data_IF_134157670541
#
_entry.id   IF_134157670541
#
_cell.length_a   1.000
_cell.length_b   1.000
_cell.length_c   1.000
_cell.angle_alpha   90.00
_cell.angle_beta   90.00
_cell.angle_gamma   90.00
#
_symmetry.space_group_name_H-M   'P 1'
#
loop_
_entity.id
_entity.type
_entity.pdbx_description
1 polymer ?
#
# COMPACT_ATOMS: atom_id res chain seq x y z
N UNK A 1 29.82 7.57 -55.60
CA UNK A 1 28.51 7.12 -55.52
C UNK A 1 28.36 6.51 -53.96
N UNK A 2 28.18 7.57 -53.17
CA UNK A 2 28.42 7.34 -51.50
C UNK A 2 27.37 6.57 -51.27
N UNK A 3 27.83 5.50 -49.88
CA UNK A 3 27.32 4.94 -48.99
C UNK A 3 27.54 5.96 -48.25
N UNK A 4 26.81 6.21 -47.37
CA UNK A 4 26.40 7.15 -46.15
C UNK A 4 25.74 5.74 -45.10
N UNK A 5 26.57 5.31 -44.54
CA UNK A 5 26.24 4.41 -42.77
C UNK A 5 25.85 5.40 -42.36
N UNK A 6 24.22 5.05 -41.58
CA UNK A 6 23.98 5.44 -40.39
C UNK A 6 24.15 4.71 -39.23
N UNK A 7 25.09 5.11 -38.31
CA UNK A 7 25.16 4.19 -36.95
C UNK A 7 23.36 5.02 -36.29
N UNK A 8 23.46 3.82 -35.79
CA UNK A 8 22.02 3.80 -34.74
C UNK A 8 22.80 3.68 -33.31
N UNK A 9 23.09 4.70 -32.86
CA UNK A 9 23.40 4.95 -31.02
C UNK A 9 22.55 4.42 -30.41
N UNK A 10 22.21 3.07 -30.06
CA UNK A 10 21.19 3.04 -28.68
C UNK A 10 21.88 3.34 -27.69
N UNK A 11 21.16 4.70 -27.30
CA UNK A 11 21.57 5.23 -25.39
C UNK A 11 20.96 4.11 -24.66
N UNK A 12 21.68 3.08 -24.06
CA UNK A 12 21.31 2.82 -22.86
C UNK A 12 20.73 3.77 -21.70
N UNK A 13 19.42 4.03 -21.32
CA UNK A 13 19.51 5.33 -20.24
C UNK A 13 18.96 3.92 -19.15
N UNK A 14 20.45 4.11 -18.07
CA UNK A 14 19.93 3.93 -17.01
C UNK A 14 19.21 4.76 -16.10
N UNK A 15 18.41 4.39 -15.88
CA UNK A 15 17.39 5.57 -14.96
C UNK A 15 18.38 5.81 -13.80
N UNK A 16 18.71 7.06 -13.51
CA UNK A 16 19.16 7.52 -12.05
C UNK A 16 18.06 6.62 -10.64
N UNK A 17 18.46 6.15 -9.63
CA UNK A 17 17.67 6.19 -8.56
C UNK A 17 17.66 7.51 -8.01
N UNK A 18 16.08 7.50 -7.95
CA UNK A 18 15.29 9.01 -7.47
C UNK A 18 16.41 9.29 -5.77
N UNK A 19 17.17 9.81 -6.29
CA UNK A 19 17.90 10.72 -4.99
C UNK A 19 17.96 12.06 -5.77
N UNK A 20 17.30 12.84 -4.80
CA UNK A 20 17.43 14.36 -4.68
C UNK A 20 16.72 15.15 -5.42
N UNK A 21 15.15 15.46 -4.87
CA UNK A 21 14.87 17.00 -5.36
C UNK A 21 14.33 17.65 -4.12
N UNK A 22 15.78 18.00 -3.52
CA UNK A 22 15.84 19.25 -3.00
C UNK A 22 15.16 20.61 -3.09
N UNK A 23 14.18 20.84 -3.10
CA UNK A 23 13.94 22.48 -3.32
C UNK A 23 13.70 22.94 -2.10
N UNK A 24 14.83 24.29 -1.76
CA UNK A 24 14.72 25.40 -0.99
C UNK A 24 13.47 25.76 0.12
N UNK A 25 13.89 25.59 1.21
CA UNK A 25 13.53 27.01 2.00
C UNK A 25 12.51 27.38 1.98
N UNK A 26 11.31 27.31 3.32
CA UNK A 26 10.22 28.34 3.44
C UNK A 26 10.39 28.03 5.54
N UNK A 27 11.06 28.50 6.12
CA UNK A 27 10.94 28.96 7.02
C UNK A 27 10.07 29.37 7.82
N UNK A 28 9.05 28.55 8.43
CA UNK A 28 8.08 29.26 9.90
C UNK A 28 8.68 29.19 11.02
N UNK A 29 8.44 30.27 11.60
CA UNK A 29 8.90 30.48 13.08
C UNK A 29 7.35 30.01 13.35
N UNK A 30 7.77 28.99 14.95
CA UNK A 30 6.69 29.21 15.85
C UNK A 30 7.01 29.55 17.28
N UNK A 31 6.15 30.55 17.52
CA UNK A 31 6.79 31.04 18.65
C UNK A 31 6.36 29.96 20.01
N UNK A 32 7.14 29.74 20.82
CA UNK A 32 7.16 28.72 21.96
C UNK A 32 6.81 29.96 23.28
N UNK A 33 5.31 29.39 23.62
CA UNK A 33 4.94 29.77 25.00
C UNK A 33 5.00 28.91 25.87
N UNK A 34 6.01 29.46 27.28
CA UNK A 34 5.94 28.82 27.93
C UNK A 34 4.92 28.90 28.94
N UNK A 35 4.66 27.88 29.97
CA UNK A 35 3.79 28.38 30.94
C UNK A 35 4.61 27.35 32.83
N UNK A 36 5.04 27.82 33.31
CA UNK A 36 5.52 27.11 34.47
C UNK A 36 4.61 27.47 35.33
N UNK A 37 4.49 26.08 35.85
CA UNK A 37 3.74 26.13 37.92
C UNK A 37 4.48 25.18 38.34
N UNK A 38 4.28 25.43 39.72
CA UNK A 38 5.54 24.67 40.62
C UNK A 38 4.67 23.58 41.49
N UNK A 39 5.69 22.24 41.48
CA UNK A 39 5.56 22.34 43.25
C UNK A 39 4.87 21.34 44.15
N UNK A 40 5.22 20.46 44.24
CA UNK A 40 5.84 20.19 45.66
C UNK A 40 5.82 18.41 45.70
N UNK A 41 6.93 18.49 46.94
CA UNK A 41 7.74 17.45 47.26
C UNK A 41 6.69 15.91 48.34
N UNK A 42 7.43 15.08 47.92
CA UNK A 42 7.04 13.37 48.52
C UNK A 42 7.81 12.53 48.51
N UNK A 43 9.02 12.54 49.50
CA UNK A 43 10.10 11.40 49.69
C UNK A 43 9.13 10.11 50.40
N UNK A 44 9.53 8.92 49.49
CA UNK A 44 9.60 7.55 50.65
C UNK A 44 10.54 6.64 49.42
N UNK A 45 11.60 5.72 49.88
CA UNK A 45 12.14 5.13 49.41
C UNK A 45 11.71 3.45 49.28
N UNK A 46 12.20 2.85 48.75
CA UNK A 46 12.77 1.17 48.94
C UNK A 46 12.71 0.28 47.72
N UNK A 47 13.95 -0.02 47.95
CA UNK A 47 14.47 -1.50 47.25
C UNK A 47 14.26 -1.84 45.91
N UNK A 48 15.30 -2.11 45.37
CA UNK A 48 15.50 -3.23 44.24
C UNK A 48 15.21 -4.02 44.18
N UNK A 49 14.23 -4.56 43.21
CA UNK A 49 14.89 -6.19 42.78
C UNK A 49 15.04 -6.66 41.19
N UNK A 50 16.17 -6.35 40.80
CA UNK A 50 16.50 -6.96 39.73
C UNK A 50 15.91 -8.00 39.33
N UNK A 51 15.01 -8.68 38.13
CA UNK A 51 14.52 -9.64 37.39
C UNK A 51 14.83 -9.79 36.31
N UNK A 52 15.78 -9.85 35.86
CA UNK A 52 15.87 -10.49 34.48
C UNK A 52 14.91 -11.04 33.92
N UNK A 53 14.11 -10.56 33.17
CA UNK A 53 13.06 -11.21 32.72
C UNK A 53 13.79 -11.48 30.54
N UNK A 54 14.08 -12.98 30.40
CA UNK A 54 14.22 -13.52 29.24
C UNK A 54 13.17 -12.85 28.48
N UNK A 55 13.25 -13.02 27.16
CA UNK A 55 12.55 -12.51 26.07
C UNK A 55 11.50 -13.28 25.67
N UNK A 56 10.33 -12.70 26.01
CA UNK A 56 8.89 -13.13 25.93
C UNK A 56 8.83 -12.48 24.36
N UNK A 57 8.51 -13.53 23.51
CA UNK A 57 8.10 -12.82 22.04
C UNK A 57 7.22 -11.90 21.96
N UNK A 58 6.72 -10.49 22.36
CA UNK A 58 5.39 -9.83 22.54
C UNK A 58 4.38 -10.24 20.98
N UNK A 59 3.47 -10.85 21.82
CA UNK A 59 2.31 -11.12 20.70
C UNK A 59 1.98 -9.58 20.14
N UNK A 60 2.56 -9.35 18.84
CA UNK A 60 2.42 -8.29 17.94
C UNK A 60 0.49 -8.40 17.40
N UNK A 61 0.16 -9.41 18.09
CA UNK A 61 -1.44 -9.34 17.52
C UNK A 61 -2.55 -8.52 18.12
N UNK A 62 -2.51 -7.19 17.10
CA UNK A 62 -3.01 -5.98 17.54
C UNK A 62 -4.14 -5.75 16.61
N UNK A 63 -5.37 -5.84 16.80
CA UNK A 63 -6.41 -5.59 15.66
C UNK A 63 -6.27 -4.01 14.96
N UNK A 64 -6.55 -4.22 13.81
CA UNK A 64 -6.60 -2.86 13.06
C UNK A 64 -4.95 -2.88 12.53
N UNK A 65 -3.88 -3.86 12.73
CA UNK A 65 -2.38 -2.86 12.50
C UNK A 65 -2.19 -2.91 10.68
N UNK A 66 -3.07 -3.62 10.30
CA UNK A 66 -3.23 -2.57 8.75
C UNK A 66 -3.59 -1.31 8.13
N UNK A 67 -4.14 -1.19 9.33
CA UNK A 67 -5.07 0.51 8.60
C UNK A 67 -4.07 1.28 9.04
N UNK A 68 -3.63 2.44 7.98
CA UNK A 68 -2.99 2.88 8.03
C UNK A 68 -3.19 4.48 8.38
N UNK A 69 -2.31 5.32 8.82
CA UNK A 69 -2.65 7.07 9.21
C UNK A 69 -2.46 7.74 8.37
N UNK A 70 -2.89 8.75 7.53
CA UNK A 70 -2.79 9.77 7.16
C UNK A 70 -1.77 10.94 7.91
N UNK A 71 -0.57 11.15 6.94
CA UNK A 71 0.41 12.61 7.45
C UNK A 71 0.08 13.52 6.88
N UNK A 72 -1.15 13.31 6.28
CA UNK A 72 -1.24 15.18 5.57
C UNK A 72 -3.27 14.76 5.51
N UNK A 73 -3.92 16.24 5.77
CA UNK A 73 -5.13 15.57 5.29
C UNK A 73 -5.90 15.20 3.42
N UNK A 74 -6.44 14.11 3.98
CA UNK A 74 -6.94 13.28 2.69
C UNK A 74 -8.71 13.33 2.62
N UNK A 75 -9.13 13.45 1.03
CA UNK A 75 -10.60 12.92 1.27
C UNK A 75 -10.58 11.84 1.32
N UNK A 76 -11.35 11.18 2.19
CA UNK A 76 -11.96 9.71 2.23
C UNK A 76 -12.96 9.62 3.08
N UNK A 77 -13.50 8.42 2.49
CA UNK A 77 -14.70 7.43 3.31
C UNK A 77 -14.37 6.14 3.42
N UNK A 78 -14.13 5.64 4.70
CA UNK A 78 -13.62 4.90 5.39
C UNK A 78 -15.34 3.67 5.04
N UNK A 79 -14.23 2.28 4.33
CA UNK A 79 -15.72 1.51 4.39
C UNK A 79 -15.18 0.05 4.40
N UNK A 80 -15.38 -0.68 5.62
CA UNK A 80 -15.31 -2.32 6.30
C UNK A 80 -16.25 -3.26 5.47
N UNK A 81 -15.57 -3.89 4.77
CA UNK A 81 -16.02 -5.38 3.66
C UNK A 81 -15.61 -6.58 4.51
N UNK A 82 -16.27 -7.39 4.71
CA UNK A 82 -16.24 -8.23 5.37
C UNK A 82 -13.95 -9.06 5.33
N UNK A 83 -13.76 -8.87 3.87
CA UNK A 83 -12.47 -9.03 4.05
C UNK A 83 -11.46 -8.24 3.79
N UNK A 84 -11.87 -6.78 3.48
CA UNK A 84 -10.85 -5.82 3.47
C UNK A 84 -11.60 -4.29 3.99
N UNK A 85 -10.76 -3.45 4.58
CA UNK A 85 -11.22 -2.32 4.81
C UNK A 85 -10.76 -1.40 3.69
N UNK A 86 -11.48 -0.33 2.92
CA UNK A 86 -11.33 0.54 1.85
C UNK A 86 -11.08 2.22 2.50
N UNK A 87 -10.11 2.53 2.45
CA UNK A 87 -10.33 4.30 2.27
C UNK A 87 -10.84 4.73 0.48
N UNK A 88 -11.77 5.37 0.36
CA UNK A 88 -12.26 5.92 -0.99
C UNK A 88 -12.07 7.20 -0.80
N UNK A 89 -11.14 7.79 -1.75
CA UNK A 89 -11.63 8.99 -2.59
C UNK A 89 -12.37 9.55 -3.69
N UNK A 90 -13.38 10.28 -3.30
CA UNK A 90 -14.54 10.81 -4.06
C UNK A 90 -13.62 11.97 -5.11
N UNK A 91 -13.29 12.80 -4.98
CA UNK A 91 -11.58 13.20 -6.10
C UNK A 91 -11.55 12.78 -6.98
N UNK A 92 -10.65 11.37 -7.23
CA UNK A 92 -10.08 10.65 -8.00
C UNK A 92 -11.02 9.29 -8.50
N UNK A 93 -11.88 9.04 -7.74
CA UNK A 93 -12.65 8.19 -8.30
C UNK A 93 -12.47 6.49 -7.67
N UNK A 94 -11.95 6.35 -7.05
CA UNK A 94 -11.21 5.06 -6.31
C UNK A 94 -9.99 5.30 -5.26
N UNK A 95 -9.67 4.29 -4.54
CA UNK A 95 -9.50 4.03 -3.43
C UNK A 95 -8.10 5.20 -3.18
N UNK A 96 -8.20 5.40 -1.94
CA UNK A 96 -6.67 6.05 -1.56
C UNK A 96 -6.07 4.96 -1.39
N UNK A 97 -6.21 3.78 -0.40
CA UNK A 97 -5.68 2.46 -0.24
C UNK A 97 -6.65 1.82 -0.07
N UNK A 98 -6.67 0.36 0.45
CA UNK A 98 -7.36 -0.83 0.51
C UNK A 98 -5.93 -2.14 1.55
N UNK A 99 -6.99 -2.35 2.71
CA UNK A 99 -5.70 -2.93 4.01
C UNK A 99 -6.83 -3.95 3.96
N UNK A 100 -6.14 -5.25 4.37
CA UNK A 100 -6.95 -6.59 5.01
C UNK A 100 -5.49 -7.16 5.62
N UNK A 101 -6.41 -8.26 6.28
CA UNK A 101 -5.23 -9.89 6.97
C UNK A 101 -5.41 -10.59 6.19
N UNK A 102 -4.25 -11.27 5.45
CA UNK A 102 -4.57 -12.55 4.66
C UNK A 102 -3.98 -13.07 5.62
N UNK A 103 -4.67 -14.52 5.93
CA UNK A 103 -4.70 -15.84 6.76
C UNK A 103 -3.93 -16.99 5.47
N UNK A 104 -3.17 -17.91 6.04
CA UNK A 104 -3.14 -19.00 5.18
C UNK A 104 -4.11 -19.91 4.80
N UNK A 105 -5.33 -19.68 5.94
CA UNK A 105 -6.61 -20.68 5.34
C UNK A 105 -7.18 -19.87 4.18
N UNK A 106 -7.65 -18.10 4.15
CA UNK A 106 -7.81 -17.36 3.17
C UNK A 106 -7.08 -17.41 1.48
N UNK A 107 -5.92 -17.21 2.06
CA UNK A 107 -5.36 -17.48 0.68
C UNK A 107 -4.89 -19.33 -0.14
N UNK A 108 -5.79 -20.31 0.66
CA UNK A 108 -5.89 -21.29 0.45
C UNK A 108 -7.43 -21.60 -0.57
N UNK A 109 -8.42 -20.67 -0.17
CA UNK A 109 -9.83 -20.70 -0.70
C UNK A 109 -9.75 -21.23 -2.41
N UNK A 110 -10.95 -21.94 -2.95
CA UNK A 110 -11.09 -22.37 -4.18
C UNK A 110 -12.30 -21.94 -4.74
N UNK A 111 -13.81 -21.07 -4.46
CA UNK A 111 -14.45 -20.90 -4.59
C UNK A 111 -13.91 -19.95 -6.04
N UNK A 112 -14.75 -19.90 -7.17
CA UNK A 112 -14.96 -18.95 -8.70
C UNK A 112 -14.60 -17.93 -8.30
N UNK A 113 -14.07 -17.12 -9.75
CA UNK A 113 -13.96 -15.47 -9.49
C UNK A 113 -15.41 -15.22 -9.81
N UNK A 114 -15.43 -13.83 -8.90
CA UNK A 114 -16.62 -12.99 -8.83
C UNK A 114 -17.08 -12.17 -10.40
N UNK A 115 -18.05 -11.43 -10.86
CA UNK A 115 -18.00 -10.56 -11.37
C UNK A 115 -18.69 -9.34 -10.60
N UNK A 116 -17.54 -8.25 -11.76
CA UNK A 116 -17.65 -6.87 -11.60
C UNK A 116 -18.90 -6.29 -11.10
N UNK A 117 -18.91 -4.92 -9.99
CA UNK A 117 -20.71 -4.46 -9.77
C UNK A 117 -19.96 -3.27 -9.43
N UNK A 118 -21.31 -2.42 -9.60
CA UNK A 118 -20.69 -1.07 -9.39
C UNK A 118 -21.00 -1.20 -7.73
N UNK A 119 -20.66 0.13 -6.73
CA UNK A 119 -20.81 -0.35 -5.14
C UNK A 119 -21.70 0.70 -5.19
N UNK A 120 -23.11 0.31 -4.76
CA UNK A 120 -24.24 0.88 -4.77
C UNK A 120 -24.59 1.51 -3.04
N UNK A 121 -23.40 0.95 -2.06
CA UNK A 121 -23.55 1.52 -0.81
C UNK A 121 -22.38 2.34 -0.12
N UNK A 122 -21.58 2.79 -1.67
CA UNK A 122 -20.79 3.95 -1.97
C UNK A 122 -21.11 5.39 -2.10
N UNK A 123 -21.09 6.16 -1.33
CA UNK A 123 -21.97 7.59 -1.85
C UNK A 123 -21.22 7.93 -2.86
N UNK A 124 -22.00 8.40 -3.68
CA UNK A 124 -21.89 9.46 -4.65
C UNK A 124 -20.85 10.54 -4.52
N UNK A 125 -19.46 11.08 -5.57
CA UNK A 125 -19.02 10.25 -6.94
C UNK A 125 -18.18 9.22 -6.79
N UNK A 126 -18.69 8.41 -7.46
CA UNK A 126 -18.11 7.09 -7.88
C UNK A 126 -17.38 6.64 -8.85
N UNK A 127 -16.31 5.36 -9.30
CA UNK A 127 -16.35 5.02 -10.82
C UNK A 127 -16.75 4.10 -10.93
N UNK A 128 -17.78 3.94 -11.97
CA UNK A 128 -18.14 2.74 -12.05
C UNK A 128 -17.99 1.96 -13.51
N UNK A 129 -18.72 0.81 -13.91
CA UNK A 129 -17.97 -0.16 -14.37
C UNK A 129 -17.93 0.45 -16.44
N UNK A 130 -19.11 1.50 -16.13
CA UNK A 130 -19.03 2.16 -17.60
C UNK A 130 -17.94 3.13 -18.19
N UNK A 131 -16.87 3.46 -16.87
CA UNK A 131 -15.89 4.19 -17.04
C UNK A 131 -14.70 3.97 -18.18
N UNK A 132 -14.56 2.46 -17.56
CA UNK A 132 -13.37 1.53 -17.71
C UNK A 132 -13.64 1.20 -19.51
N UNK A 133 -15.03 1.21 -20.02
CA UNK A 133 -15.37 0.42 -21.28
C UNK A 133 -14.25 1.46 -21.91
N UNK A 134 -13.53 0.05 -23.54
CA UNK A 134 -12.96 1.25 -24.23
C UNK A 134 -11.97 2.34 -23.74
N UNK A 135 -11.60 2.06 -22.41
CA UNK A 135 -10.54 3.16 -21.51
C UNK A 135 -9.22 2.64 -21.81
N UNK A 136 -8.77 1.47 -22.33
CA UNK A 136 -7.31 0.67 -22.39
C UNK A 136 -6.60 0.59 -21.23
N UNK A 137 -7.64 0.73 -20.11
CA UNK A 137 -7.18 -0.06 -18.50
C UNK A 137 -7.90 -0.97 -18.26
N UNK A 138 -7.55 -2.07 -17.28
CA UNK A 138 -7.63 -3.11 -16.88
C UNK A 138 -8.40 -2.49 -15.71
N UNK A 139 -9.49 -3.60 -14.74
CA UNK A 139 -9.95 -3.00 -13.33
C UNK A 139 -8.86 -3.52 -12.73
N UNK A 140 -7.97 -3.18 -12.20
CA UNK A 140 -7.15 -3.72 -11.48
C UNK A 140 -7.55 -4.00 -9.95
N UNK A 141 -7.71 -5.13 -9.14
CA UNK A 141 -7.70 -5.11 -8.05
C UNK A 141 -6.80 -4.17 -6.83
N UNK A 142 -7.02 -3.60 -5.95
CA UNK A 142 -6.71 -3.70 -5.23
C UNK A 142 -6.28 -4.94 -3.80
N UNK A 143 -7.46 -4.97 -3.28
CA UNK A 143 -7.73 -6.23 -2.51
C UNK A 143 -7.90 -7.16 -3.19
N UNK A 144 -7.13 -8.51 -4.31
CA UNK A 144 -7.24 -9.75 -5.43
C UNK A 144 -8.19 -10.23 -4.89
N UNK A 145 -8.96 -10.81 -5.99
CA UNK A 145 -10.08 -12.14 -5.95
C UNK A 145 -9.05 -13.00 -5.40
N UNK A 146 -7.93 -13.21 -5.81
CA UNK A 146 -7.39 -14.80 -5.38
C UNK A 146 -6.77 -15.12 -3.71
N UNK A 147 -7.05 -13.74 -3.11
CA UNK A 147 -7.38 -13.56 -1.29
C UNK A 147 -9.08 -13.61 -0.98
N UNK A 148 -9.77 -13.99 -2.02
CA UNK A 148 -11.06 -13.84 -1.36
C UNK A 148 -11.81 -15.25 -1.71
N UNK A 149 -11.17 -16.44 -2.07
CA UNK A 149 -11.51 -17.16 -2.80
C UNK A 149 -12.20 -17.94 -1.64
N UNK A 150 -12.28 -17.65 -0.23
CA UNK A 150 -13.01 -18.49 0.78
C UNK A 150 -14.30 -18.36 1.31
N UNK A 151 -14.07 -17.30 0.67
CA UNK A 151 -16.32 -16.56 0.89
C UNK A 151 -16.33 -15.89 0.05
N UNK A 152 -17.81 -16.63 -0.02
CA UNK A 152 -18.42 -15.81 -1.59
C UNK A 152 -18.59 -14.11 -1.21
N UNK A 153 -19.05 -13.95 0.04
CA UNK A 153 -19.34 -12.71 0.21
C UNK A 153 -18.33 -11.80 -0.13
N UNK A 154 -16.78 -12.19 0.65
CA UNK A 154 -15.66 -11.83 0.45
C UNK A 154 -15.14 -11.20 -1.54
N UNK A 155 -15.47 -12.65 -2.25
CA UNK A 155 -15.79 -12.84 -3.06
C UNK A 155 -16.21 -11.35 -4.08
N UNK A 156 -17.24 -11.41 -3.77
CA UNK A 156 -18.26 -10.36 -4.32
C UNK A 156 -18.02 -9.49 -3.94
N UNK A 157 -17.45 -8.85 -2.81
CA UNK A 157 -17.45 -7.76 -2.79
C UNK A 157 -15.75 -7.35 -2.83
N UNK A 158 -15.06 -7.91 -3.00
CA UNK A 158 -13.99 -7.42 -4.36
C UNK A 158 -14.13 -7.28 -5.48
N UNK A 159 -14.96 -7.71 -5.88
CA UNK A 159 -15.57 -7.51 -7.43
C UNK A 159 -16.21 -5.83 -7.61
N UNK A 160 -16.23 -5.33 -6.18
CA UNK A 160 -17.08 -3.86 -6.22
C UNK A 160 -15.77 -2.63 -6.95
N UNK A 161 -16.64 -1.83 -7.89
CA UNK A 161 -15.77 -0.72 -8.55
C UNK A 161 -15.10 -0.09 -7.55
N UNK A 162 -15.62 0.36 -6.07
CA UNK A 162 -14.49 0.51 -5.28
C UNK A 162 -13.06 0.01 -4.77
N UNK A 163 -13.02 -0.92 -4.97
CA UNK A 163 -11.89 -1.82 -4.70
C UNK A 163 -10.96 -1.65 -6.04
N UNK A 164 -11.15 -1.06 -7.60
CA UNK A 164 -10.99 -1.18 -8.70
C UNK A 164 -9.99 0.25 -9.00
N UNK A 165 -8.86 0.26 -9.55
CA UNK A 165 -7.73 1.33 -9.79
C UNK A 165 -7.83 1.26 -11.43
N UNK A 166 -7.58 2.04 -12.57
CA UNK A 166 -7.45 2.04 -14.15
C UNK A 166 -5.63 1.32 -13.88
N UNK A 167 -5.49 -0.03 -14.43
CA UNK A 167 -4.27 -0.59 -14.58
C UNK A 167 -4.02 -0.83 -15.91
N UNK A 168 -2.56 -0.70 -15.89
CA UNK A 168 -2.37 -1.10 -17.37
C UNK A 168 -2.30 -2.43 -17.42
N UNK A 169 -2.64 -3.28 -18.41
CA UNK A 169 -2.40 -4.72 -18.54
C UNK A 169 -1.37 -4.87 -18.43
N UNK A 170 -0.72 -4.76 -18.95
CA UNK A 170 0.74 -5.75 -18.79
C UNK A 170 1.74 -5.97 -17.29
N UNK A 171 1.66 -4.47 -16.53
CA UNK A 171 1.12 -4.60 -15.59
C UNK A 171 0.33 -5.21 -14.20
N UNK A 172 -0.97 -5.01 -14.34
CA UNK A 172 -1.85 -6.00 -13.79
C UNK A 172 -1.64 -7.39 -13.80
N UNK A 173 -1.84 -8.05 -14.98
CA UNK A 173 -1.69 -9.72 -15.19
C UNK A 173 0.00 -10.25 -15.29
N UNK A 174 0.99 -9.19 -15.07
CA UNK A 174 2.21 -9.51 -15.07
C UNK A 174 2.94 -9.53 -13.50
N UNK A 175 3.29 -8.36 -13.15
CA UNK A 175 4.54 -8.69 -12.19
C UNK A 175 3.29 -8.07 -10.74
N UNK A 176 2.25 -7.41 -10.96
CA UNK A 176 1.74 -7.02 -9.94
C UNK A 176 0.90 -8.54 -9.34
N UNK A 177 0.02 -9.37 -10.31
CA UNK A 177 0.15 -11.04 -9.83
C UNK A 177 0.63 -11.32 -9.58
N UNK A 178 1.85 -11.45 -9.58
CA UNK A 178 3.36 -11.92 -9.04
C UNK A 178 3.89 -11.81 -7.90
N UNK A 179 3.17 -10.11 -7.43
CA UNK A 179 3.81 -9.57 -5.85
C UNK A 179 2.58 -10.45 -5.27
N UNK A 180 1.35 -10.27 -5.81
CA UNK A 180 -0.12 -10.92 -4.74
C UNK A 180 -0.18 -12.65 -4.50
N UNK A 181 0.83 -12.87 -5.79
CA UNK A 181 0.89 -14.56 -5.82
C UNK A 181 2.06 -15.00 -4.36
N UNK A 182 3.10 -13.80 -4.24
CA UNK A 182 4.28 -13.59 -3.02
C UNK A 182 3.42 -13.69 -1.64
N UNK A 183 2.40 -12.68 -1.89
CA UNK A 183 1.40 -12.39 -0.38
C UNK A 183 1.20 -13.51 -0.25
N UNK A 184 0.15 -14.33 -1.25
CA UNK A 184 -0.30 -15.78 -0.75
C UNK A 184 0.27 -16.94 -0.14
N UNK A 185 1.96 -17.12 -0.42
CA UNK A 185 2.78 -17.71 -0.28
C UNK A 185 3.73 -17.26 1.23
N UNK A 186 3.45 -15.95 1.88
CA UNK A 186 4.16 -15.69 2.92
C UNK A 186 2.77 -15.69 3.59
N UNK A 187 1.53 -15.51 3.64
CA UNK A 187 0.33 -15.80 4.45
C UNK A 187 0.56 -17.58 4.61
N UNK A 188 0.86 -18.29 3.59
CA UNK A 188 0.55 -19.40 4.47
C UNK A 188 1.85 -20.34 4.41
N UNK A 189 3.11 -19.52 4.91
CA UNK A 189 4.67 -19.71 5.18
C UNK A 189 4.20 -19.17 7.06
N UNK A 190 4.43 -17.86 6.84
CA UNK A 190 3.85 -17.00 8.25
C UNK A 190 2.67 -17.33 9.19
N UNK A 191 1.86 -17.85 8.52
CA UNK A 191 0.44 -18.23 9.16
C UNK A 191 -1.07 -16.68 8.86
N UNK A 192 -0.18 -15.95 8.74
CA UNK A 192 -0.97 -13.61 8.24
C UNK A 192 0.18 -13.17 8.17
N UNK A 193 -0.37 -12.86 7.17
CA UNK A 193 0.32 -11.20 6.61
C UNK A 193 -0.84 -10.07 6.73
N UNK A 194 -0.56 -8.92 6.98
CA UNK A 194 -0.76 -7.82 6.72
C UNK A 194 -0.32 -7.05 4.95
N UNK A 195 -1.42 -6.39 5.12
CA UNK A 195 -1.38 -5.81 3.54
C UNK A 195 -1.90 -4.75 3.38
N UNK A 196 -1.51 -3.18 3.06
CA UNK A 196 -1.63 -2.41 2.07
C UNK A 196 -1.26 -1.70 0.48
N UNK A 197 -2.42 -1.39 0.44
CA UNK A 197 -2.10 -1.10 -1.31
C UNK A 197 -2.73 -0.05 -1.79
N UNK A 198 -2.44 0.97 -2.14
CA UNK A 198 -3.20 1.91 -3.13
C UNK A 198 -3.01 2.38 -4.59
N UNK A 199 -2.84 3.56 -4.62
CA UNK A 199 -2.61 4.39 -5.92
C UNK A 199 -1.53 5.37 -5.84
N UNK A 200 -0.80 5.82 -6.63
CA UNK A 200 0.21 6.96 -6.16
C UNK A 200 0.04 7.93 -7.15
N UNK A 201 -0.17 9.20 -7.01
CA UNK A 201 -0.37 10.29 -7.71
C UNK A 201 1.17 11.35 -7.63
N UNK A 202 1.92 11.26 -8.91
CA UNK A 202 3.15 12.19 -8.84
C UNK A 202 3.24 12.85 -9.45
N UNK A 203 2.10 13.07 -10.38
CA UNK A 203 1.77 14.57 -11.32
C UNK A 203 0.96 15.45 -10.83
N UNK A 204 0.86 16.38 -11.94
CA UNK A 204 0.12 17.40 -11.17
C UNK A 204 -1.52 16.95 -12.44
N UNK A 205 -1.07 16.54 -13.28
CA UNK A 205 -2.38 16.37 -14.36
C UNK A 205 -2.42 14.87 -14.76
N UNK A 206 -3.55 14.53 -14.70
CA UNK A 206 -3.71 12.85 -15.39
C UNK A 206 -4.83 12.84 -16.20
N UNK A 207 -4.74 11.66 -17.06
CA UNK A 207 -6.09 11.33 -17.98
C UNK A 207 -6.81 10.60 -16.92
N UNK A 208 -8.21 11.07 -17.36
CA UNK A 208 -9.57 10.53 -16.86
C UNK A 208 -10.72 9.81 -17.55
N UNK A 209 -11.15 8.42 -16.90
CA UNK A 209 -11.85 7.47 -17.51
C UNK A 209 -13.26 8.03 -17.06
N UNK A 210 -14.18 7.69 -18.60
CA UNK A 210 -15.37 7.55 -18.27
C UNK A 210 -15.71 9.20 -18.25
N UNK A 211 -17.28 9.02 -17.85
CA UNK A 211 -18.43 9.83 -17.49
C UNK A 211 -18.04 10.61 -16.19
N UNK A 212 -17.96 9.58 -14.97
CA UNK A 212 -17.51 10.19 -13.65
C UNK A 212 -15.83 10.18 -13.23
N UNK A 213 -14.90 10.55 -14.57
CA UNK A 213 -13.71 11.01 -14.53
C UNK A 213 -12.54 10.42 -13.46
N UNK A 214 -12.57 9.30 -13.78
CA UNK A 214 -11.53 8.09 -12.69
C UNK A 214 -10.27 8.87 -13.14
N UNK A 215 -9.43 9.08 -12.04
CA UNK A 215 -8.29 9.80 -12.63
C UNK A 215 -7.20 8.19 -12.88
N UNK A 216 -6.38 8.49 -13.37
CA UNK A 216 -5.48 6.98 -13.63
C UNK A 216 -4.27 7.62 -13.75
N UNK A 217 -4.06 6.49 -12.32
CA UNK A 217 -2.90 6.37 -11.42
C UNK A 217 -1.77 6.75 -11.99
N UNK A 218 -0.25 7.12 -11.92
CA UNK A 218 0.98 6.78 -12.28
C UNK A 218 1.83 6.12 -11.38
N UNK A 219 1.21 5.03 -10.75
CA UNK A 219 2.30 3.85 -10.02
C UNK A 219 0.86 3.22 -9.06
N UNK A 220 1.57 2.37 -8.61
CA UNK A 220 0.81 1.83 -7.37
C UNK A 220 1.46 1.17 -6.08
N UNK A 221 1.49 1.06 -4.88
CA UNK A 221 2.30 0.67 -4.01
C UNK A 221 1.60 -0.56 -3.50
N UNK A 222 2.11 -1.49 -2.81
CA UNK A 222 1.92 -2.38 -1.46
C UNK A 222 2.62 -2.68 -0.64
N UNK A 223 2.61 -2.60 0.81
CA UNK A 223 2.99 -2.94 1.84
C UNK A 223 2.79 -3.83 2.22
N UNK A 224 3.81 -4.92 2.67
CA UNK A 224 3.18 -6.27 3.56
C UNK A 224 4.54 -6.47 4.64
N UNK A 225 3.69 -6.68 5.93
CA UNK A 225 4.30 -7.18 6.77
C UNK A 225 3.41 -8.12 7.79
N UNK A 226 4.46 -8.95 8.02
CA UNK A 226 4.88 -10.70 9.06
C UNK A 226 5.04 -9.95 10.48
N UNK A 227 4.29 -10.90 11.02
CA UNK A 227 3.96 -10.34 13.12
C UNK A 227 5.01 -11.69 13.56
N UNK A 228 5.44 -12.41 13.23
CA UNK A 228 6.17 -13.92 13.38
C UNK A 228 7.13 -13.66 14.24
N UNK A 229 7.99 -14.58 15.04
CA UNK A 229 8.91 -14.61 16.09
C UNK A 229 10.00 -13.57 15.36
N UNK A 230 9.78 -13.09 13.59
CA UNK A 230 11.61 -11.69 13.58
C UNK A 230 10.57 -11.21 12.64
N UNK A 231 9.72 -10.41 13.27
CA UNK A 231 8.74 -9.49 12.16
C UNK A 231 9.19 -9.12 10.93
N UNK A 232 8.94 -8.73 10.13
CA UNK A 232 9.73 -8.06 8.70
C UNK A 232 8.46 -7.69 7.77
N UNK A 233 8.72 -6.74 7.62
CA UNK A 233 8.38 -5.75 6.44
C UNK A 233 8.60 -5.40 5.23
N UNK A 234 8.08 -5.10 4.02
CA UNK A 234 8.41 -5.07 2.52
C UNK A 234 7.52 -3.74 2.24
N UNK A 235 8.17 -3.08 0.97
CA UNK A 235 7.17 -1.80 -0.15
C UNK A 235 7.41 -2.76 -1.45
N UNK A 236 6.70 -2.19 -1.77
CA UNK A 236 6.60 -2.17 -3.78
C UNK A 236 5.85 -1.22 -4.36
N UNK A 237 6.50 -0.56 -5.63
CA UNK A 237 6.40 0.87 -5.93
C UNK A 237 6.52 -0.05 -7.42
N UNK A 238 5.01 -0.08 -7.97
CA UNK A 238 5.04 -0.33 -9.56
C UNK A 238 4.71 0.92 -10.42
N UNK A 239 5.34 1.42 -11.43
CA UNK A 239 4.92 2.39 -12.27
C UNK A 239 3.90 1.87 -12.85
N UNK A 240 2.27 2.33 -13.38
CA UNK A 240 0.91 2.42 -13.97
C UNK A 240 1.65 2.27 -15.69
N UNK A 241 2.80 1.15 -16.20
CA UNK A 241 3.04 0.96 -17.74
C UNK A 241 3.21 -0.11 -17.65
N UNK A 242 3.81 -0.20 -19.42
CA UNK A 242 3.92 -2.02 -18.96
C UNK A 242 5.39 -2.36 -18.38
N UNK A 243 4.99 -3.59 -18.23
CA UNK A 243 6.48 -4.16 -17.13
C UNK A 243 7.22 -5.30 -17.35
N UNK A 244 7.11 -5.39 -18.74
CA UNK A 244 6.88 -6.73 -19.12
C UNK A 244 8.56 -7.08 -19.25
N UNK A 245 8.99 -8.36 -19.02
CA UNK A 245 9.90 -9.03 -18.51
C UNK A 245 10.73 -8.69 -17.20
N UNK A 246 10.29 -7.82 -16.34
CA UNK A 246 10.99 -7.10 -15.37
C UNK A 246 10.67 -8.69 -13.92
N UNK A 247 10.92 -8.78 -13.31
CA UNK A 247 10.37 -9.32 -11.62
C UNK A 247 10.28 -8.69 -10.77
N UNK A 248 9.55 -9.22 -9.61
CA UNK A 248 8.97 -8.74 -8.52
C UNK A 248 10.10 -8.01 -7.75
N UNK A 249 11.58 -8.50 -7.66
CA UNK A 249 12.28 -8.00 -6.79
C UNK A 249 12.73 -6.38 -7.21
N UNK A 250 12.33 -6.30 -9.09
CA UNK A 250 13.01 -4.70 -9.31
C UNK A 250 12.11 -3.59 -8.93
N UNK A 251 11.06 -4.12 -8.02
CA UNK A 251 9.81 -3.36 -7.53
C UNK A 251 9.99 -3.20 -5.89
N UNK A 252 11.13 -3.67 -5.55
CA UNK A 252 11.56 -3.66 -3.79
C UNK A 252 11.84 -2.39 -3.74
N UNK A 253 11.12 -1.62 -2.38
CA UNK A 253 11.51 -0.74 -1.28
C UNK A 253 11.34 -1.22 0.21
N UNK A 254 12.00 0.13 0.83
CA UNK A 254 11.22 -0.44 2.11
C UNK A 254 9.84 0.25 2.43
N UNK A 255 9.37 -0.04 3.10
CA UNK A 255 8.18 0.67 4.10
C UNK A 255 8.08 2.31 4.16
N UNK A 256 9.20 2.87 4.83
CA UNK A 256 9.79 3.84 4.99
C UNK A 256 9.81 4.98 3.40
N UNK A 257 10.28 4.73 2.48
CA UNK A 257 10.40 5.29 1.22
C UNK A 257 8.74 5.00 0.35
N UNK A 258 8.10 3.82 0.86
CA UNK A 258 6.79 4.29 0.45
C UNK A 258 6.05 5.23 1.22
N UNK A 259 5.94 5.29 2.52
CA UNK A 259 5.52 6.25 3.60
C UNK A 259 6.12 7.46 2.84
N UNK A 260 7.35 8.06 2.87
CA UNK A 260 7.81 9.34 1.91
C UNK A 260 6.86 9.46 0.44
N UNK A 261 6.73 8.69 0.19
CA UNK A 261 6.02 9.13 -1.38
C UNK A 261 4.32 9.04 -1.04
N UNK A 262 3.81 8.87 -0.38
CA UNK A 262 2.50 8.41 -0.20
C UNK A 262 1.99 9.05 1.07
N UNK A 263 2.74 9.98 1.97
CA UNK A 263 2.09 10.18 3.19
C UNK A 263 1.47 10.08 3.87
N UNK A 264 1.63 8.37 4.25
CA UNK A 264 0.71 7.37 4.97
C UNK A 264 1.47 7.17 5.90
N UNK A 265 1.22 6.83 7.51
CA UNK A 265 2.08 5.58 8.18
C UNK A 265 1.81 4.10 8.01
N UNK A 266 2.33 3.20 7.60
CA UNK A 266 1.79 2.14 7.93
C UNK A 266 2.17 1.64 8.86
N UNK A 267 1.56 0.52 9.64
CA UNK A 267 1.32 -0.49 10.86
C UNK A 267 1.98 0.44 12.09
N UNK A 268 1.37 1.85 12.04
CA UNK A 268 1.41 2.94 13.44
C UNK A 268 1.22 1.94 14.78
N UNK A 269 0.76 0.91 14.76
CA UNK A 269 0.27 0.32 16.38
C UNK A 269 1.91 -1.16 16.90
N UNK A 270 2.67 -1.08 15.84
CA UNK A 270 3.74 -1.75 16.12
C UNK A 270 4.68 -0.74 16.90
N UNK A 271 5.32 -1.90 18.17
CA UNK A 271 5.81 -0.80 18.93
C UNK A 271 7.40 -0.21 18.27
N UNK A 272 7.95 1.05 18.59
CA UNK A 272 8.80 2.49 17.52
C UNK A 272 9.77 1.59 17.58
N UNK A 273 10.30 0.38 17.94
CA UNK A 273 11.80 0.09 18.08
C UNK A 273 11.54 -1.36 16.99
N UNK A 274 10.13 -1.66 16.90
CA UNK A 274 10.01 -2.62 15.97
C UNK A 274 9.66 -2.03 14.73
N UNK A 275 9.10 -1.59 14.59
CA UNK A 275 8.31 -0.64 13.42
C UNK A 275 9.78 0.69 12.59
N UNK A 276 10.75 0.83 13.27
CA UNK A 276 11.86 1.52 12.63
C UNK A 276 12.42 0.39 12.26
N UNK A 277 12.52 -0.42 12.34
CA UNK A 277 13.79 -1.71 12.40
C UNK A 277 12.92 -2.66 10.99
N UNK A 278 11.73 -2.91 11.29
CA UNK A 278 11.35 -3.37 9.87
C UNK A 278 10.83 -2.49 8.78
N UNK A 279 10.41 -1.28 8.87
CA UNK A 279 10.43 -0.42 7.41
C UNK A 279 11.72 0.43 6.92
N UNK A 280 12.99 0.09 7.60
CA UNK A 280 14.09 0.65 6.79
C UNK A 280 14.34 -0.32 5.80
N UNK A 281 14.05 -1.77 6.36
CA UNK A 281 14.37 -2.51 5.26
C UNK A 281 14.10 -2.69 3.71
N UNK A 282 14.37 -2.69 2.61
CA UNK A 282 14.18 -2.89 1.32
C UNK A 282 14.66 -4.24 0.57
N UNK A 283 14.15 -5.58 1.40
CA UNK A 283 14.46 -7.08 1.35
C UNK A 283 13.32 -7.74 1.39
N UNK A 284 13.50 -8.72 -0.07
CA UNK A 284 12.42 -10.03 0.33
C UNK A 284 12.63 -11.09 1.43
N UNK A 285 11.27 -11.56 2.61
CA UNK A 285 11.24 -12.22 2.88
C UNK A 285 10.74 -13.42 2.86
#
# INVERSE_FOLDING_TARGET
IWLLAVAAVVAFSVLPKVSSLATEDQTLVVEENKQETSAAVGDESSAENKQETSGEGANLETQGLEIPVAKVKVSETIKHRLAYTVSYNHDTRQPNWVAWVLTGEHASGKLPRGKFADDEDMPAPVGTLADYYNSGFDRGHMCPAGDNKWSQQAMDECFLMTNMCPQNHSLNAGVWNTIEQQCRNWAKQYGKVYIVCGPIFLNKEHRKLGKNKVVVPDAFFKVVLHTGKNPQAIGFICRNQSQKGRKKTDFVNSVDEVERITGYDFFPQLPDDVEKRVEAKAEMF
#
